data_IF_319471722268
#
_entry.id   IF_319471722268
#
_cell.length_a   1.000
_cell.length_b   1.000
_cell.length_c   1.000
_cell.angle_alpha   90.00
_cell.angle_beta   90.00
_cell.angle_gamma   90.00
#
_symmetry.space_group_name_H-M   'P 1'
#
loop_
_entity.id
_entity.type
_entity.pdbx_description
1 polymer ?
#
# COMPACT_ATOMS: atom_id res chain seq x y z
N UNK A 1 47.64 -11.67 57.72
CA UNK A 1 47.54 -9.98 57.05
C UNK A 1 47.73 -10.68 55.18
N UNK A 2 47.09 -10.69 54.14
CA UNK A 2 47.90 -11.12 53.03
C UNK A 2 47.00 -9.89 52.59
N UNK A 3 47.99 -8.73 51.49
CA UNK A 3 47.21 -8.01 50.94
C UNK A 3 46.95 -8.46 50.01
N UNK A 4 45.71 -8.34 48.95
CA UNK A 4 45.23 -8.59 47.72
C UNK A 4 45.18 -6.99 46.65
N UNK A 5 46.16 -7.22 46.02
CA UNK A 5 46.52 -6.49 45.07
C UNK A 5 46.40 -6.94 43.67
N UNK A 6 45.14 -6.99 43.25
CA UNK A 6 44.52 -6.80 41.38
C UNK A 6 44.36 -5.50 41.18
N UNK A 7 44.63 -4.40 40.65
CA UNK A 7 43.99 -3.43 40.05
C UNK A 7 44.67 -3.71 38.54
N UNK A 8 43.83 -4.41 37.67
CA UNK A 8 44.50 -4.55 36.06
C UNK A 8 43.93 -3.16 35.61
N UNK A 9 44.84 -2.86 35.09
CA UNK A 9 44.74 -1.69 33.80
C UNK A 9 43.82 -1.79 33.01
N UNK A 10 42.84 -0.92 32.89
CA UNK A 10 42.03 -0.94 31.83
C UNK A 10 42.58 0.00 30.41
N UNK A 11 43.47 -0.62 29.80
CA UNK A 11 44.09 -0.14 28.98
C UNK A 11 43.47 -0.37 27.57
N UNK A 12 42.21 -0.51 27.68
CA UNK A 12 41.23 -0.28 26.31
C UNK A 12 40.70 0.75 25.67
N UNK A 13 41.14 2.28 25.96
CA UNK A 13 41.29 3.27 25.53
C UNK A 13 42.51 4.03 24.90
N UNK A 14 43.56 3.13 24.71
CA UNK A 14 44.86 3.49 23.83
C UNK A 14 44.87 3.03 22.85
N UNK A 15 44.20 1.79 22.15
CA UNK A 15 44.42 1.56 20.99
C UNK A 15 43.50 2.27 20.46
N UNK A 16 44.18 2.55 18.99
CA UNK A 16 43.17 2.65 17.77
C UNK A 16 41.94 2.03 17.29
N UNK A 17 41.65 1.00 17.55
CA UNK A 17 40.57 0.26 18.15
C UNK A 17 39.58 0.86 18.87
N UNK A 18 39.46 1.99 19.94
CA UNK A 18 38.32 2.74 20.13
C UNK A 18 37.39 3.82 19.39
N UNK A 19 38.48 3.98 18.44
CA UNK A 19 37.96 4.75 17.10
C UNK A 19 36.96 3.97 16.56
N UNK A 20 37.76 3.06 16.13
CA UNK A 20 36.58 1.84 15.00
C UNK A 20 35.35 1.80 16.34
N UNK A 21 35.71 1.15 17.14
CA UNK A 21 34.62 0.98 18.26
C UNK A 21 33.53 2.14 18.53
N UNK A 22 34.09 3.09 18.49
CA UNK A 22 33.06 4.83 18.40
C UNK A 22 32.44 4.77 17.44
N UNK A 23 33.19 4.48 15.85
CA UNK A 23 32.43 4.60 14.93
C UNK A 23 31.28 3.40 14.56
N UNK A 24 31.64 2.41 15.07
CA UNK A 24 30.81 1.30 14.83
C UNK A 24 29.64 1.63 15.66
N UNK A 25 29.82 2.29 17.37
CA UNK A 25 28.88 2.67 18.02
C UNK A 25 27.78 3.66 17.40
N UNK A 26 28.25 4.46 16.49
CA UNK A 26 27.72 5.71 16.30
C UNK A 26 26.90 5.70 14.95
N UNK A 27 27.28 4.48 14.18
CA UNK A 27 27.02 4.17 12.64
C UNK A 27 25.51 3.29 13.34
N UNK A 28 25.65 2.30 14.07
CA UNK A 28 24.51 1.67 14.02
C UNK A 28 23.14 2.56 14.57
N UNK A 29 23.14 3.27 15.41
CA UNK A 29 21.67 4.08 15.00
C UNK A 29 20.67 4.57 13.68
N UNK A 30 21.57 5.03 12.68
CA UNK A 30 21.81 5.30 11.47
C UNK A 30 20.43 4.47 10.52
N UNK A 31 21.05 2.80 10.96
CA UNK A 31 20.35 1.95 10.40
C UNK A 31 18.75 1.43 10.93
N UNK A 32 18.90 1.92 11.81
CA UNK A 32 17.59 1.98 12.76
C UNK A 32 16.38 2.99 12.12
N UNK A 33 16.82 4.26 11.33
CA UNK A 33 15.98 5.34 11.32
C UNK A 33 15.78 4.58 9.46
N UNK A 34 15.82 3.10 8.76
CA UNK A 34 15.76 3.13 7.53
C UNK A 34 14.98 1.77 7.31
N UNK A 35 14.08 1.84 8.86
CA UNK A 35 12.71 0.55 8.31
C UNK A 35 11.69 1.43 8.09
N UNK A 36 11.36 1.65 6.96
CA UNK A 36 9.99 1.82 6.11
C UNK A 36 9.40 1.21 7.18
N UNK A 37 8.08 2.24 8.01
CA UNK A 37 7.38 1.52 8.42
C UNK A 37 6.73 1.11 7.28
N UNK A 38 6.30 -0.18 8.29
CA UNK A 38 5.05 -1.27 6.98
C UNK A 38 4.11 -0.79 7.66
N UNK A 39 3.46 0.18 6.74
CA UNK A 39 2.54 0.74 6.70
C UNK A 39 1.22 -0.07 6.10
N UNK A 40 0.40 -0.49 7.36
CA UNK A 40 -0.52 -1.62 7.64
C UNK A 40 -1.33 -1.65 6.39
N UNK A 41 -1.80 -2.21 5.49
CA UNK A 41 -2.64 -1.82 4.86
C UNK A 41 -4.23 -1.41 4.91
N UNK A 42 -4.28 -0.10 4.26
CA UNK A 42 -5.83 0.43 4.36
C UNK A 42 -6.75 0.37 3.41
N UNK A 43 -8.22 0.46 3.47
CA UNK A 43 -9.09 0.31 2.71
C UNK A 43 -9.08 1.34 1.95
N UNK A 44 -9.67 1.31 0.79
CA UNK A 44 -10.11 3.02 0.06
C UNK A 44 -11.62 2.62 -0.71
N UNK A 45 -12.47 3.34 -0.75
CA UNK A 45 -13.74 3.15 -1.36
C UNK A 45 -13.50 3.65 -2.74
N UNK A 46 -13.88 2.74 -4.44
CA UNK A 46 -13.10 3.44 -5.55
C UNK A 46 -14.80 3.49 -6.22
N UNK A 47 -15.33 4.12 -6.33
CA UNK A 47 -16.59 4.79 -7.06
C UNK A 47 -16.65 4.63 -8.91
N UNK A 48 -17.34 3.76 -9.25
CA UNK A 48 -17.33 4.05 -11.00
C UNK A 48 -18.84 4.05 -11.30
N UNK A 49 -18.25 5.08 -11.90
CA UNK A 49 -19.83 5.70 -13.11
C UNK A 49 -19.55 5.96 -14.20
N UNK A 50 -20.99 6.01 -15.19
CA UNK A 50 -20.72 6.43 -16.52
C UNK A 50 -19.66 7.22 -17.16
N UNK A 51 -18.70 7.05 -17.71
CA UNK A 51 -17.66 7.78 -18.06
C UNK A 51 -18.20 8.89 -19.83
N UNK A 52 -17.80 9.30 -20.31
CA UNK A 52 -18.18 10.31 -21.56
C UNK A 52 -18.00 9.01 -22.74
N UNK A 53 -17.11 7.82 -22.33
CA UNK A 53 -17.16 7.06 -23.94
C UNK A 53 -17.90 6.24 -23.73
N UNK A 54 -18.97 5.84 -22.47
CA UNK A 54 -20.01 5.09 -22.71
C UNK A 54 -20.83 5.26 -23.37
N UNK A 55 -21.58 4.37 -24.20
CA UNK A 55 -22.57 4.11 -25.13
C UNK A 55 -24.12 3.69 -24.99
N UNK A 56 -24.94 4.59 -24.71
CA UNK A 56 -26.39 4.09 -24.24
C UNK A 56 -27.27 3.51 -24.99
N UNK A 57 -27.12 3.46 -26.18
CA UNK A 57 -27.01 2.57 -27.11
C UNK A 57 -26.79 1.05 -27.26
N UNK A 58 -25.72 0.90 -26.67
CA UNK A 58 -25.15 -0.15 -26.32
C UNK A 58 -24.99 -1.15 -25.36
N UNK A 59 -25.30 -2.63 -25.06
CA UNK A 59 -25.02 -3.62 -24.24
C UNK A 59 -23.96 -3.13 -23.37
N UNK A 60 -23.54 -3.75 -21.93
CA UNK A 60 -21.83 -3.68 -21.55
C UNK A 60 -21.55 -4.11 -22.25
N UNK A 61 -21.61 -5.63 -22.90
CA UNK A 61 -20.53 -6.18 -23.44
C UNK A 61 -20.01 -5.88 -24.83
N UNK A 62 -20.73 -5.07 -25.34
CA UNK A 62 -20.99 -4.28 -26.69
C UNK A 62 -19.83 -2.85 -26.72
N UNK A 63 -19.85 -2.81 -24.90
CA UNK A 63 -18.74 -1.62 -24.82
C UNK A 63 -17.17 -2.05 -25.52
N UNK A 64 -16.46 -0.89 -25.98
CA UNK A 64 -15.23 -0.79 -25.92
C UNK A 64 -14.47 -1.02 -24.44
N UNK A 65 -13.30 -1.73 -24.45
CA UNK A 65 -12.27 -2.43 -23.21
C UNK A 65 -13.28 -2.41 -22.06
N UNK A 66 -14.55 -3.17 -22.31
CA UNK A 66 -15.40 -3.46 -21.33
C UNK A 66 -15.00 -4.87 -20.80
N UNK A 67 -14.89 -5.69 -21.41
CA UNK A 67 -14.40 -6.71 -21.58
C UNK A 67 -12.69 -6.83 -20.80
N UNK A 68 -11.76 -5.93 -21.08
CA UNK A 68 -10.73 -5.79 -20.63
C UNK A 68 -10.51 -5.08 -19.26
N UNK A 69 -11.61 -4.27 -18.68
CA UNK A 69 -12.17 -4.16 -17.83
C UNK A 69 -12.75 -5.37 -16.26
N UNK A 70 -13.21 -6.13 -16.92
CA UNK A 70 -13.71 -7.08 -16.41
C UNK A 70 -12.76 -8.51 -15.81
N UNK A 71 -11.32 -8.10 -16.79
CA UNK A 71 -10.46 -9.31 -16.70
C UNK A 71 -9.40 -8.43 -15.43
N UNK A 72 -9.37 -7.21 -15.78
CA UNK A 72 -8.63 -6.40 -14.62
C UNK A 72 -8.78 -5.99 -13.19
N UNK A 73 -10.42 -6.22 -13.18
CA UNK A 73 -10.64 -6.74 -11.66
C UNK A 73 -11.04 -7.69 -11.47
N UNK A 74 -11.02 -8.90 -11.83
CA UNK A 74 -10.63 -10.08 -12.34
C UNK A 74 -9.38 -10.70 -11.59
N UNK A 75 -8.22 -10.01 -11.74
CA UNK A 75 -6.69 -10.31 -11.46
C UNK A 75 -6.69 -9.24 -10.37
N UNK A 76 -7.21 -7.89 -9.85
CA UNK A 76 -7.39 -7.67 -8.71
C UNK A 76 -7.73 -8.37 -7.41
N UNK A 77 -8.92 -8.95 -7.97
CA UNK A 77 -9.92 -10.23 -7.02
C UNK A 77 -9.02 -11.26 -6.35
N UNK A 78 -7.91 -11.93 -7.42
CA UNK A 78 -6.67 -12.88 -7.23
C UNK A 78 -5.73 -12.43 -6.58
N UNK A 79 -5.36 -10.88 -6.76
CA UNK A 79 -4.27 -10.31 -6.18
C UNK A 79 -4.79 -10.19 -4.86
N UNK A 80 -5.90 -10.30 -3.92
CA UNK A 80 -6.57 -10.23 -3.20
C UNK A 80 -6.60 -8.59 -2.77
N UNK A 81 -6.76 -8.23 -3.46
CA UNK A 81 -6.22 -6.17 -3.53
C UNK A 81 -7.94 -5.44 -3.48
N UNK A 82 -8.90 -6.46 -3.85
CA UNK A 82 -10.10 -6.45 -3.85
C UNK A 82 -11.12 -6.94 -2.52
N UNK A 83 -11.50 -6.39 -1.57
CA UNK A 83 -12.11 -6.57 -0.15
C UNK A 83 -13.86 -7.18 -0.46
N UNK A 84 -14.13 -6.19 -1.14
CA UNK A 84 -15.66 -6.08 -1.55
C UNK A 84 -16.13 -5.30 -2.90
N UNK A 85 -16.97 -5.89 -3.31
CA UNK A 85 -17.49 -4.98 -4.40
C UNK A 85 -19.21 -5.47 -4.54
N UNK A 86 -19.73 -4.20 -4.98
CA UNK A 86 -21.01 -3.96 -5.00
C UNK A 86 -21.37 -2.92 -5.92
N UNK A 87 -22.60 -3.20 -6.23
CA UNK A 87 -23.54 -2.26 -7.16
C UNK A 87 -24.66 -1.04 -6.73
N UNK A 88 -24.71 -0.05 -6.82
CA UNK A 88 -26.31 0.14 -6.70
C UNK A 88 -26.30 1.51 -8.13
N UNK A 89 -28.08 1.37 -8.04
CA UNK A 89 -28.20 2.07 -9.61
C UNK A 89 -27.11 1.60 -10.75
N UNK A 90 -26.37 2.68 -11.35
CA UNK A 90 -25.53 3.00 -12.16
C UNK A 90 -24.04 2.78 -11.45
N UNK A 91 -24.18 2.93 -10.42
CA UNK A 91 -22.67 3.14 -9.37
C UNK A 91 -22.12 1.85 -9.50
N UNK A 92 -20.38 1.61 -9.54
CA UNK A 92 -19.76 0.32 -9.29
C UNK A 92 -19.14 0.41 -7.63
N UNK A 93 -19.24 -0.48 -6.78
CA UNK A 93 -18.22 -0.34 -5.64
C UNK A 93 -17.28 -0.97 -5.10
N UNK A 94 -16.38 -0.46 -5.39
CA UNK A 94 -15.23 -1.42 -4.62
C UNK A 94 -14.81 -0.62 -3.58
N UNK A 95 -14.20 -1.80 -2.56
CA UNK A 95 -13.03 -1.71 -1.14
C UNK A 95 -12.10 -2.12 -1.65
N UNK A 96 -11.05 -1.43 -2.07
CA UNK A 96 -9.82 -1.47 -2.13
C UNK A 96 -8.98 -1.70 -0.81
N UNK A 97 -7.56 -2.48 -1.20
CA UNK A 97 -6.65 -2.84 -0.14
C UNK A 97 -5.88 -1.73 -0.64
N UNK A 98 -4.76 -1.00 -0.27
CA UNK A 98 -3.57 -0.47 -0.45
C UNK A 98 -3.00 0.38 0.80
N UNK A 99 -1.55 1.07 0.37
CA UNK A 99 -0.88 1.86 1.33
C UNK A 99 -1.62 3.42 1.74
N UNK A 100 -1.27 3.76 0.55
CA UNK A 100 -1.97 5.37 0.26
C UNK A 100 -3.51 5.71 -1.03
N UNK A 101 -3.85 6.34 -1.06
CA UNK A 101 -4.96 6.72 -1.96
C UNK A 101 -4.17 7.18 -2.91
N UNK A 102 -3.13 7.51 -3.55
CA UNK A 102 -2.05 7.66 -4.61
C UNK A 102 -1.54 6.28 -5.46
N UNK A 103 -0.93 5.01 -4.27
CA UNK A 103 -1.27 4.10 -4.61
C UNK A 103 -2.34 3.19 -5.45
N UNK A 104 -3.51 3.19 -4.43
CA UNK A 104 -4.80 3.06 -5.22
C UNK A 104 -5.00 3.29 -6.25
N UNK A 105 -5.20 4.48 -6.40
CA UNK A 105 -5.07 5.41 -7.96
C UNK A 105 -4.62 5.06 -9.08
N UNK A 106 -2.92 4.97 -8.41
CA UNK A 106 -2.25 4.67 -9.18
C UNK A 106 -2.45 3.15 -10.21
N UNK A 107 -2.52 2.29 -9.32
CA UNK A 107 -2.89 1.13 -9.45
C UNK A 107 -4.30 0.91 -10.75
N UNK A 108 -5.61 1.48 -10.08
CA UNK A 108 -7.04 1.48 -10.88
C UNK A 108 -6.77 2.35 -12.13
N UNK A 109 -5.91 3.18 -12.24
CA UNK A 109 -5.74 4.24 -13.34
C UNK A 109 -4.91 3.29 -14.56
N UNK A 110 -4.16 1.85 -14.24
CA UNK A 110 -3.73 1.25 -15.38
C UNK A 110 -5.02 0.03 -16.10
N UNK A 111 -6.47 0.64 -15.69
CA UNK A 111 -7.14 0.01 -15.99
C UNK A 111 -7.84 1.01 -17.75
N UNK A 112 -7.98 0.14 -18.69
CA UNK A 112 -8.68 0.78 -19.55
C UNK A 112 -9.35 1.33 -19.66
N UNK A 113 -10.44 0.63 -19.16
CA UNK A 113 -11.92 1.26 -19.33
C UNK A 113 -11.50 2.77 -18.61
N UNK A 114 -10.79 3.18 -17.88
CA UNK A 114 -10.85 4.18 -17.15
C UNK A 114 -9.51 5.17 -18.18
N UNK A 115 -8.61 4.79 -18.79
CA UNK A 115 -7.57 5.56 -19.54
C UNK A 115 -8.56 5.89 -20.94
N UNK A 116 -9.21 5.96 -21.19
CA UNK A 116 -10.27 5.82 -22.31
C UNK A 116 -11.75 6.04 -21.96
N UNK A 117 -11.87 6.79 -20.70
CA UNK A 117 -12.83 7.26 -20.18
C UNK A 117 -14.32 6.27 -20.24
N UNK A 118 -14.41 5.05 -20.23
CA UNK A 118 -15.59 4.07 -20.20
C UNK A 118 -16.34 4.15 -19.04
N UNK A 119 -15.62 4.41 -17.92
CA UNK A 119 -15.88 5.00 -16.68
C UNK A 119 -14.62 5.88 -16.01
N UNK A 120 -15.51 6.95 -14.92
CA UNK A 120 -15.28 7.72 -14.40
C UNK A 120 -14.90 6.83 -12.98
N UNK A 121 -14.04 7.80 -12.21
CA UNK A 121 -13.36 6.90 -11.00
C UNK A 121 -13.13 7.60 -10.18
N UNK A 122 -13.74 7.61 -9.06
CA UNK A 122 -13.60 8.21 -7.61
C UNK A 122 -13.04 7.77 -6.72
N UNK A 123 -12.03 8.07 -5.94
CA UNK A 123 -11.36 7.19 -4.62
C UNK A 123 -11.47 8.11 -3.65
N UNK A 124 -11.85 7.45 -2.43
CA UNK A 124 -11.78 7.87 -0.84
C UNK A 124 -10.92 6.61 0.07
N UNK A 125 -10.61 7.43 1.67
CA UNK A 125 -10.14 6.96 2.15
C UNK A 125 -11.44 6.13 2.92
N UNK A 126 -11.90 4.90 2.96
CA UNK A 126 -12.73 3.93 3.65
C UNK A 126 -12.18 3.86 5.01
N UNK A 127 -12.87 4.49 5.98
CA UNK A 127 -12.97 4.09 7.46
C UNK A 127 -14.54 3.53 7.63
N UNK A 128 -14.58 2.40 7.94
CA UNK A 128 -16.00 1.87 8.39
C UNK A 128 -16.28 1.92 10.03
N UNK A 129 -17.39 2.33 9.96
CA UNK A 129 -17.77 2.52 11.56
C UNK A 129 -18.36 0.81 12.04
N UNK A 130 -18.40 0.36 11.30
CA UNK A 130 -18.67 -1.40 11.72
C UNK A 130 -17.73 -2.05 11.04
N UNK A 131 -16.60 -2.64 11.28
CA UNK A 131 -15.77 -3.71 10.33
C UNK A 131 -16.72 -4.49 9.69
N UNK A 132 -17.44 -5.57 10.41
CA UNK A 132 -18.18 -6.19 9.79
C UNK A 132 -17.39 -7.66 9.83
N UNK A 133 -16.60 -8.08 8.26
CA UNK A 133 -16.46 -9.12 7.46
C UNK A 133 -15.01 -8.73 6.63
N UNK A 134 -14.74 -7.27 6.89
CA UNK A 134 -13.41 -6.85 6.35
C UNK A 134 -12.49 -6.97 7.12
N UNK A 135 -11.47 -7.74 6.50
CA UNK A 135 -10.16 -7.31 7.14
C UNK A 135 -9.25 -6.78 7.12
#
# INVERSE_FOLDING_TARGET
>A
MRTNKYIGNFDFWKSGKAIYFMLLMLGLPFLSFSQDEEKTDSHFIALYTLGDSWDMDKPPQEQAYFKEHGMFLSQLRKQEKISVGARYSDTGMLIIKGKSEEEVTSMLHEDLAIQHKLFKLEIHPFAPFYKGCID
#
